data_IF_402730887177
#
_entry.id   IF_402730887177
#
_cell.length_a   1.000
_cell.length_b   1.000
_cell.length_c   1.000
_cell.angle_alpha   90.00
_cell.angle_beta   90.00
_cell.angle_gamma   90.00
#
_symmetry.space_group_name_H-M   'P 1'
#
loop_
_entity.id
_entity.type
_entity.pdbx_description
1 polymer ?
#
# COMPACT_ATOMS: atom_id res chain seq x y z
N UNK A 1 8.16 -13.01 -8.60
CA UNK A 1 6.81 -12.16 -9.53
C UNK A 1 5.99 -12.85 -8.79
N UNK A 2 4.75 -12.43 -8.89
CA UNK A 2 3.45 -13.17 -8.00
C UNK A 2 3.12 -14.33 -8.01
N UNK A 3 3.60 -15.43 -8.89
CA UNK A 3 3.06 -16.50 -8.99
C UNK A 3 4.23 -17.50 -8.59
N UNK A 4 3.55 -18.67 -7.63
CA UNK A 4 5.25 -19.92 -7.69
C UNK A 4 5.46 -20.46 -8.83
N UNK A 5 6.50 -21.33 -8.93
CA UNK A 5 6.98 -21.29 -9.95
C UNK A 5 6.77 -23.15 -10.28
N UNK A 6 5.37 -23.60 -9.42
CA UNK A 6 4.70 -25.30 -9.54
C UNK A 6 3.40 -24.98 -10.56
N UNK A 7 4.03 -25.35 -11.81
CA UNK A 7 3.09 -25.02 -12.52
C UNK A 7 3.29 -24.94 -14.05
N UNK A 8 2.82 -25.52 -15.23
CA UNK A 8 3.19 -25.34 -16.65
C UNK A 8 3.30 -23.69 -16.60
N UNK A 9 4.28 -23.34 -17.06
CA UNK A 9 4.46 -21.77 -17.84
C UNK A 9 3.92 -21.74 -18.93
N UNK A 10 2.77 -20.97 -18.99
CA UNK A 10 2.82 -19.97 -20.02
C UNK A 10 3.60 -19.37 -21.08
N UNK A 11 3.91 -19.30 -22.45
CA UNK A 11 4.90 -18.92 -23.07
C UNK A 11 4.80 -17.11 -22.79
N UNK A 12 3.55 -16.69 -22.44
CA UNK A 12 3.08 -15.31 -21.72
C UNK A 12 4.21 -14.82 -20.37
N UNK A 13 3.88 -15.75 -19.47
CA UNK A 13 4.96 -16.11 -18.46
C UNK A 13 6.37 -15.98 -18.56
N UNK A 14 6.67 -16.03 -19.60
CA UNK A 14 8.14 -16.31 -19.89
C UNK A 14 8.51 -14.86 -20.41
N UNK A 15 7.84 -14.46 -21.34
CA UNK A 15 7.92 -13.22 -22.26
C UNK A 15 7.54 -11.73 -21.39
N UNK A 16 6.57 -12.23 -20.34
CA UNK A 16 6.62 -10.96 -19.64
C UNK A 16 7.58 -10.29 -18.46
N UNK A 17 8.62 -11.07 -18.07
CA UNK A 17 9.98 -10.32 -17.45
C UNK A 17 11.15 -9.58 -18.68
N UNK A 18 11.03 -10.35 -19.56
CA UNK A 18 11.67 -10.29 -20.39
C UNK A 18 11.13 -8.81 -20.95
N UNK A 19 10.38 -8.14 -21.31
CA UNK A 19 9.41 -6.96 -21.61
C UNK A 19 9.65 -6.29 -20.22
N UNK A 20 9.21 -6.85 -19.59
CA UNK A 20 9.64 -5.46 -18.04
C UNK A 20 11.48 -5.26 -17.89
N UNK A 21 12.15 -5.94 -18.40
CA UNK A 21 13.35 -5.86 -18.33
C UNK A 21 13.66 -4.66 -19.66
N UNK A 22 13.19 -4.92 -20.66
CA UNK A 22 13.11 -3.90 -22.06
C UNK A 22 12.50 -2.72 -21.87
N UNK A 23 11.64 -3.10 -21.21
CA UNK A 23 10.73 -1.19 -20.37
C UNK A 23 12.15 -0.50 -19.99
N UNK A 24 12.93 -0.67 -18.94
CA UNK A 24 13.57 0.09 -18.23
C UNK A 24 14.55 1.03 -19.34
N UNK A 25 15.15 0.32 -20.25
CA UNK A 25 15.91 0.58 -21.47
C UNK A 25 15.12 1.86 -22.54
N UNK A 26 14.08 1.52 -22.67
CA UNK A 26 13.08 1.47 -23.68
C UNK A 26 12.44 2.75 -23.20
N UNK A 27 12.07 2.72 -21.90
CA UNK A 27 12.32 4.30 -20.98
C UNK A 27 12.97 5.20 -20.43
N UNK A 28 14.12 4.46 -20.91
CA UNK A 28 15.40 5.36 -20.36
C UNK A 28 15.76 5.77 -19.48
N UNK A 29 15.13 4.58 -18.11
CA UNK A 29 14.86 5.25 -16.82
C UNK A 29 16.41 4.91 -16.53
N UNK A 30 16.88 6.01 -15.50
CA UNK A 30 18.28 6.14 -14.73
C UNK A 30 17.43 5.08 -13.43
N UNK A 31 16.68 5.62 -12.42
CA UNK A 31 16.38 4.81 -11.88
C UNK A 31 14.73 4.06 -11.58
N UNK A 32 14.85 2.56 -11.09
CA UNK A 32 13.78 2.13 -11.10
C UNK A 32 13.20 1.74 -9.77
N UNK A 33 12.64 2.78 -9.38
CA UNK A 33 11.50 2.84 -8.12
C UNK A 33 10.46 2.01 -8.13
N UNK A 34 10.58 0.92 -7.56
CA UNK A 34 9.70 -0.73 -7.83
C UNK A 34 9.21 -1.31 -6.52
N UNK A 35 8.26 -2.00 -5.81
CA UNK A 35 8.19 -2.47 -4.91
C UNK A 35 9.82 -3.52 -4.96
N UNK A 36 9.83 -4.65 -3.85
CA UNK A 36 10.55 -5.18 -3.62
C UNK A 36 10.37 -6.92 -3.90
N UNK A 37 9.20 -6.97 -4.53
CA UNK A 37 8.62 -7.86 -5.34
C UNK A 37 8.93 -8.46 -6.76
N UNK A 38 9.51 -6.61 -7.21
CA UNK A 38 10.10 -6.78 -8.47
C UNK A 38 11.44 -6.47 -8.55
N UNK A 39 12.16 -6.91 -7.65
CA UNK A 39 13.78 -6.96 -7.55
C UNK A 39 14.37 -7.79 -8.74
N UNK A 40 14.02 -8.74 -8.58
CA UNK A 40 14.76 -10.25 -9.53
C UNK A 40 14.36 -9.48 -11.20
N UNK A 41 14.07 -8.89 -11.84
CA UNK A 41 13.57 -8.08 -12.85
C UNK A 41 14.68 -7.14 -13.17
N UNK A 42 15.07 -6.49 -11.70
CA UNK A 42 15.33 -5.25 -12.07
C UNK A 42 16.88 -5.22 -12.10
N UNK A 43 17.33 -6.90 -11.39
CA UNK A 43 18.40 -7.18 -10.80
C UNK A 43 18.69 -8.05 -12.40
N UNK A 44 17.94 -8.30 -13.24
CA UNK A 44 18.00 -8.75 -14.51
C UNK A 44 18.54 -7.84 -15.06
N UNK A 45 18.26 -6.33 -14.82
CA UNK A 45 18.15 -5.59 -16.28
C UNK A 45 19.73 -5.18 -16.05
N UNK A 46 20.49 -5.05 -14.63
CA UNK A 46 21.58 -4.70 -14.40
C UNK A 46 22.99 -5.76 -14.67
N UNK A 47 22.43 -7.44 -14.78
CA UNK A 47 23.24 -8.21 -15.23
C UNK A 47 23.34 -8.24 -16.65
N UNK A 48 22.25 -7.59 -17.26
CA UNK A 48 22.28 -7.60 -18.80
C UNK A 48 22.64 -6.36 -19.08
N UNK A 49 22.81 -5.24 -18.55
CA UNK A 49 23.82 -4.18 -18.82
C UNK A 49 25.34 -4.30 -18.74
N UNK A 50 25.85 -5.40 -17.74
CA UNK A 50 26.99 -5.75 -17.53
C UNK A 50 27.69 -6.67 -18.86
N UNK A 51 26.53 -7.80 -19.54
CA UNK A 51 26.80 -8.45 -19.96
C UNK A 51 27.28 -7.70 -21.71
N UNK A 52 26.48 -6.42 -22.08
CA UNK A 52 26.14 -5.80 -22.94
C UNK A 52 26.93 -4.94 -23.06
N UNK A 53 27.78 -4.21 -22.14
CA UNK A 53 28.69 -3.17 -21.95
C UNK A 53 28.17 -1.99 -21.91
N UNK A 54 26.27 -1.78 -21.39
CA UNK A 54 26.31 -0.72 -21.04
C UNK A 54 26.16 0.21 -20.54
N UNK A 55 26.70 1.13 -20.75
CA UNK A 55 27.06 2.36 -19.02
C UNK A 55 25.73 3.13 -18.81
N UNK A 56 24.97 2.99 -19.30
CA UNK A 56 23.45 3.65 -18.79
C UNK A 56 22.96 2.53 -17.57
N UNK A 57 23.90 1.81 -16.15
CA UNK A 57 22.90 0.89 -15.60
C UNK A 57 21.93 1.43 -14.44
N UNK A 58 20.60 0.95 -14.55
CA UNK A 58 19.67 2.12 -13.37
C UNK A 58 19.99 1.69 -12.22
N UNK A 59 19.82 2.44 -11.12
CA UNK A 59 19.90 2.29 -9.87
C UNK A 59 18.40 1.71 -9.47
N UNK A 60 18.41 0.89 -8.56
CA UNK A 60 17.64 0.28 -8.23
C UNK A 60 17.32 0.85 -6.90
N UNK A 61 15.81 1.15 -6.61
CA UNK A 61 15.48 1.82 -5.66
C UNK A 61 14.21 0.91 -5.02
N UNK A 62 14.44 0.20 -3.90
CA UNK A 62 13.47 -0.75 -3.35
C UNK A 62 12.56 -0.97 -2.10
N UNK A 63 11.30 -0.69 -2.39
CA UNK A 63 10.56 -0.39 -1.25
C UNK A 63 10.07 -1.93 -0.38
N UNK A 64 9.96 -1.95 0.97
CA UNK A 64 9.50 -3.25 1.75
C UNK A 64 8.29 -2.68 1.88
N UNK A 65 7.51 -3.64 1.53
CA UNK A 65 6.06 -3.30 1.89
C UNK A 65 5.49 -4.55 2.52
N UNK A 66 5.27 -5.51 3.32
CA UNK A 66 4.54 -6.50 3.64
C UNK A 66 3.11 -6.84 2.52
N UNK A 67 3.23 -7.73 1.90
CA UNK A 67 2.06 -8.14 0.52
C UNK A 67 0.71 -7.44 1.15
N UNK A 68 -0.20 -6.57 0.82
CA UNK A 68 -1.49 -6.71 0.85
C UNK A 68 -1.75 -7.73 -0.74
N UNK A 69 -3.48 -8.27 -0.08
CA UNK A 69 -3.56 -9.20 -0.62
C UNK A 69 -4.46 -9.21 -1.35
N UNK A 70 -4.97 -8.54 -2.79
CA UNK A 70 -5.76 -9.14 -3.61
C UNK A 70 -7.45 -10.06 -3.78
N UNK A 71 -6.85 -10.94 -3.06
CA UNK A 71 -7.53 -12.18 -2.90
C UNK A 71 -8.69 -12.08 -1.93
N UNK A 72 -8.31 -10.67 -0.41
CA UNK A 72 -9.04 -10.76 0.72
C UNK A 72 -9.46 -9.17 0.40
N UNK A 73 -10.59 -8.63 -0.40
CA UNK A 73 -11.13 -7.71 -0.66
C UNK A 73 -11.15 -6.93 0.75
N UNK A 74 -11.05 -7.58 1.84
CA UNK A 74 -11.66 -6.84 3.30
C UNK A 74 -10.08 -6.71 4.43
N UNK A 75 -8.81 -7.29 3.74
CA UNK A 75 -7.49 -6.95 3.70
C UNK A 75 -6.74 -5.78 3.20
N UNK A 76 -7.03 -5.38 2.18
CA UNK A 76 -6.98 -4.19 1.74
C UNK A 76 -7.97 -2.90 1.37
N UNK A 77 -7.11 -1.98 1.51
CA UNK A 77 -8.15 -0.34 1.60
C UNK A 77 -8.30 0.08 0.58
N UNK A 78 -9.12 0.04 -0.79
CA UNK A 78 -8.72 0.99 -2.12
C UNK A 78 -8.92 2.30 -2.05
N UNK A 79 -8.27 2.78 -3.10
CA UNK A 79 -8.64 4.69 -3.20
C UNK A 79 -9.62 4.90 -3.50
N UNK A 80 -10.71 4.30 -3.70
CA UNK A 80 -12.10 4.63 -4.35
C UNK A 80 -12.92 3.79 -2.97
N UNK A 81 -12.61 3.71 -2.09
CA UNK A 81 -13.92 3.20 -0.51
C UNK A 81 -14.57 4.55 0.30
N UNK A 82 -15.62 3.49 -0.05
CA UNK A 82 -16.38 4.95 1.18
C UNK A 82 -15.73 4.89 2.51
N UNK A 83 -16.35 6.20 3.20
CA UNK A 83 -15.73 6.07 4.43
C UNK A 83 -15.98 5.27 5.43
N UNK A 84 -17.31 4.93 5.08
CA UNK A 84 -17.66 3.57 6.64
C UNK A 84 -16.78 2.44 5.90
N UNK A 85 -16.25 1.94 4.44
CA UNK A 85 -15.65 0.52 4.02
C UNK A 85 -14.22 1.15 4.65
N UNK A 86 -13.79 2.41 4.86
CA UNK A 86 -12.55 2.12 5.52
C UNK A 86 -12.39 1.92 6.88
N UNK A 87 -13.34 2.71 7.48
CA UNK A 87 -13.99 2.51 9.07
C UNK A 87 -13.71 1.25 9.24
N UNK A 88 -14.67 0.33 8.38
CA UNK A 88 -14.65 -1.42 8.50
C UNK A 88 -13.35 -1.92 8.65
N UNK A 89 -12.85 -1.55 7.62
CA UNK A 89 -11.77 -2.52 7.32
C UNK A 89 -10.27 -2.26 8.29
N UNK A 90 -10.29 -0.99 8.85
CA UNK A 90 -9.42 -0.28 9.85
C UNK A 90 -10.19 -1.16 11.11
N UNK A 91 -11.02 -1.21 11.55
CA UNK A 91 -11.81 -1.76 12.66
C UNK A 91 -10.99 -3.26 12.73
N UNK A 92 -11.35 -3.87 11.62
CA UNK A 92 -11.52 -5.45 11.52
C UNK A 92 -9.75 -5.65 11.19
N UNK A 93 -8.55 -4.74 11.19
CA UNK A 93 -7.38 -5.03 10.87
C UNK A 93 -6.74 -5.36 11.94
N UNK A 94 -5.61 -6.11 12.21
CA UNK A 94 -4.63 -6.43 13.18
C UNK A 94 -3.91 -5.49 14.01
N UNK A 95 -4.53 -5.31 15.32
CA UNK A 95 -3.76 -4.16 15.95
C UNK A 95 -4.17 -4.49 17.36
N UNK A 96 -2.99 -5.76 17.83
CA UNK A 96 -3.09 -6.04 18.97
C UNK A 96 -2.48 -4.88 20.17
N UNK A 97 -3.05 -4.85 21.32
CA UNK A 97 -2.36 -3.55 22.54
C UNK A 97 -0.79 -4.15 22.56
N UNK A 98 -0.19 -3.10 22.58
CA UNK A 98 1.38 -3.14 23.42
C UNK A 98 2.01 -3.75 22.24
N UNK A 99 1.93 -4.15 20.79
CA UNK A 99 2.41 -5.03 20.11
C UNK A 99 3.24 -4.21 19.10
N UNK A 100 4.02 -3.85 18.58
CA UNK A 100 4.28 -2.91 17.58
C UNK A 100 5.16 -3.49 16.21
N UNK A 101 5.38 -4.82 16.38
CA UNK A 101 5.97 -5.29 15.44
C UNK A 101 5.02 -6.15 14.82
N UNK A 102 5.06 -6.05 13.30
CA UNK A 102 4.03 -6.49 12.31
C UNK A 102 2.67 -5.82 12.60
N UNK A 103 2.35 -4.73 13.10
CA UNK A 103 0.96 -3.86 13.00
C UNK A 103 0.97 -3.30 12.01
N UNK A 104 -0.13 -3.72 11.04
CA UNK A 104 -0.55 -3.08 9.79
C UNK A 104 -1.07 -1.35 10.29
N UNK A 105 -1.47 -1.43 11.33
CA UNK A 105 -2.29 0.15 11.17
C UNK A 105 -0.85 0.90 12.06
N UNK A 106 0.18 0.49 12.65
CA UNK A 106 1.25 1.09 13.11
C UNK A 106 2.04 1.83 11.71
N UNK A 107 1.81 0.74 10.46
CA UNK A 107 2.87 0.50 9.35
C UNK A 107 2.09 1.86 8.93
N UNK A 108 0.61 1.86 8.82
CA UNK A 108 0.55 3.22 7.82
C UNK A 108 0.39 4.73 8.35
N UNK A 109 0.89 4.85 9.69
CA UNK A 109 1.19 5.68 10.27
C UNK A 109 2.24 6.17 9.94
N UNK A 110 3.33 5.33 9.94
CA UNK A 110 4.66 5.32 9.91
C UNK A 110 5.10 5.74 8.13
N UNK A 111 4.43 5.09 7.13
CA UNK A 111 4.63 4.92 5.72
C UNK A 111 3.58 6.27 4.80
N UNK A 112 2.22 6.38 5.98
CA UNK A 112 1.62 7.21 4.93
C UNK A 112 1.15 8.44 5.56
N UNK A 113 0.62 8.38 6.72
CA UNK A 113 0.07 9.38 7.54
C UNK A 113 1.14 10.42 7.95
N UNK A 114 2.09 9.93 8.82
CA UNK A 114 3.32 10.81 9.57
C UNK A 114 4.10 11.76 7.68
N UNK A 115 4.34 10.99 6.70
CA UNK A 115 4.95 11.73 6.03
C UNK A 115 4.23 12.59 5.28
N UNK A 116 2.73 12.76 5.12
CA UNK A 116 1.57 13.54 4.83
C UNK A 116 1.22 14.20 5.51
N UNK A 117 1.22 14.62 6.93
CA UNK A 117 0.77 15.50 7.32
C UNK A 117 1.67 16.08 8.58
N UNK A 118 3.25 15.41 8.45
CA UNK A 118 3.92 15.66 9.65
C UNK A 118 3.87 15.38 10.79
N UNK A 119 2.13 14.94 11.17
CA UNK A 119 2.02 15.16 12.76
C UNK A 119 0.79 14.02 12.64
N UNK A 120 0.86 13.14 13.71
CA UNK A 120 -0.54 12.33 13.55
C UNK A 120 -0.97 12.57 15.27
N UNK A 121 -2.57 13.55 15.11
CA UNK A 121 -3.38 13.44 16.12
C UNK A 121 -4.48 12.22 16.63
N UNK A 122 -4.21 11.73 17.63
CA UNK A 122 -5.19 11.14 18.61
C UNK A 122 -6.19 11.88 19.23
N UNK A 123 -7.52 11.44 18.88
CA UNK A 123 -8.36 12.05 19.54
C UNK A 123 -9.14 11.19 20.51
N UNK A 124 -8.76 11.42 21.88
CA UNK A 124 -9.80 10.77 22.89
C UNK A 124 -9.99 11.66 23.98
N UNK A 125 -11.00 10.56 24.38
CA UNK A 125 -11.79 12.06 25.82
C UNK A 125 -10.83 11.73 26.96
N UNK A 126 -10.97 12.60 27.54
CA UNK A 126 -10.45 13.51 29.22
C UNK A 126 -9.79 12.43 29.94
N UNK A 127 -11.00 11.29 29.70
CA UNK A 127 -10.43 10.50 31.01
C UNK A 127 -9.27 9.15 30.16
N UNK A 128 -9.39 9.19 29.48
CA UNK A 128 -8.10 8.19 28.57
C UNK A 128 -7.09 9.03 27.80
N UNK A 129 -6.80 10.19 28.66
CA UNK A 129 -5.56 11.24 28.73
C UNK A 129 -5.75 12.40 27.56
N UNK A 130 -7.24 12.47 26.86
CA UNK A 130 -7.03 14.10 26.16
C UNK A 130 -6.54 13.98 25.16
N UNK A 131 -7.02 14.57 23.41
CA UNK A 131 -6.10 14.86 22.45
C UNK A 131 -4.54 14.60 22.53
N UNK A 132 -3.38 13.90 21.81
CA UNK A 132 -2.07 14.00 21.74
C UNK A 132 -2.04 14.20 20.21
N UNK A 133 -0.97 14.82 19.89
CA UNK A 133 -0.49 14.81 18.81
C UNK A 133 1.26 14.24 18.84
N UNK A 134 1.21 13.08 17.79
CA UNK A 134 2.68 12.57 17.60
C UNK A 134 3.15 13.07 16.46
N UNK A 135 4.79 13.86 16.40
CA UNK A 135 5.37 14.45 15.72
C UNK A 135 5.98 13.46 14.96
N UNK A 136 6.96 12.14 15.94
CA UNK A 136 8.26 11.15 15.49
C UNK A 136 6.96 9.92 16.01
N UNK A 137 7.67 8.73 15.04
CA UNK A 137 6.96 7.66 15.11
C UNK A 137 7.56 7.19 16.64
N UNK A 138 8.68 7.04 16.57
CA UNK A 138 9.61 6.46 17.77
C UNK A 138 8.40 7.18 19.31
N UNK A 139 8.13 8.38 18.95
CA UNK A 139 6.95 8.96 20.35
C UNK A 139 5.92 7.82 20.60
N UNK A 140 5.43 8.04 18.98
CA UNK A 140 4.38 6.70 18.71
C UNK A 140 4.20 5.29 19.55
N UNK A 141 5.42 4.63 19.17
CA UNK A 141 5.57 3.49 19.91
C UNK A 141 5.81 3.06 21.14
N UNK A 142 6.58 4.08 21.30
CA UNK A 142 6.67 4.41 23.31
C UNK A 142 5.47 4.64 24.11
N UNK A 143 4.33 5.05 23.41
CA UNK A 143 2.99 5.56 24.02
C UNK A 143 2.45 4.18 23.83
N UNK A 144 2.77 3.39 22.67
CA UNK A 144 1.60 2.14 22.00
C UNK A 144 2.17 1.08 22.92
N UNK A 145 3.78 1.10 23.29
CA UNK A 145 3.76 0.09 24.41
C UNK A 145 3.91 -0.08 25.44
N UNK A 146 4.32 1.17 26.08
CA UNK A 146 3.87 1.55 27.45
C UNK A 146 2.15 1.23 27.43
N UNK A 147 1.55 1.11 26.83
CA UNK A 147 0.24 0.98 26.90
C UNK A 147 -0.97 2.38 27.16
N UNK A 148 -0.15 3.62 27.08
CA UNK A 148 -0.33 4.93 27.29
C UNK A 148 -1.31 5.22 26.04
N UNK A 149 -1.73 4.73 24.90
CA UNK A 149 -2.30 4.45 23.49
C UNK A 149 -2.70 3.26 23.29
N UNK A 150 -3.98 3.33 23.34
CA UNK A 150 -4.93 2.36 23.03
C UNK A 150 -5.20 2.08 21.50
N UNK A 151 -5.34 0.45 21.08
CA UNK A 151 -5.80 0.76 19.83
C UNK A 151 -7.10 1.13 19.66
N UNK A 152 -7.84 1.14 20.56
CA UNK A 152 -9.34 1.58 20.00
C UNK A 152 -9.36 3.48 19.93
N UNK A 153 -8.45 3.67 20.79
CA UNK A 153 -8.29 5.05 20.18
C UNK A 153 -6.93 5.64 18.43
N UNK A 154 -6.16 4.58 18.90
CA UNK A 154 -5.50 4.66 17.55
C UNK A 154 -6.21 4.72 16.11
N UNK A 155 -7.14 3.47 15.98
CA UNK A 155 -8.20 2.92 14.82
C UNK A 155 -8.85 3.80 14.17
N UNK A 156 -10.22 4.55 15.13
CA UNK A 156 -10.71 5.83 14.85
C UNK A 156 -10.39 7.14 14.48
N UNK A 157 -8.63 7.01 14.71
CA UNK A 157 -8.04 8.58 14.61
C UNK A 157 -7.24 7.99 12.98
N UNK A 158 -6.82 6.71 13.37
CA UNK A 158 -6.20 6.11 12.08
C UNK A 158 -7.16 6.65 10.46
N UNK A 159 -8.61 6.09 10.85
CA UNK A 159 -9.55 5.88 9.88
C UNK A 159 -9.83 7.22 9.06
N UNK A 160 -9.87 8.27 10.36
CA UNK A 160 -10.24 9.67 10.07
C UNK A 160 -9.25 10.51 8.86
N UNK A 161 -7.79 10.18 9.61
CA UNK A 161 -6.64 10.51 8.66
C UNK A 161 -6.71 9.85 7.34
N UNK A 162 -6.51 8.40 7.20
CA UNK A 162 -7.05 7.83 6.06
C UNK A 162 -8.04 8.25 5.00
N UNK A 163 -9.51 8.56 5.46
CA UNK A 163 -10.77 9.25 5.27
C UNK A 163 -10.00 10.78 4.60
N UNK A 164 -9.17 10.90 5.07
CA UNK A 164 -8.70 12.55 4.63
C UNK A 164 -7.87 12.62 3.47
N UNK A 165 -7.02 11.78 3.50
CA UNK A 165 -6.03 11.77 2.22
C UNK A 165 -6.71 11.07 1.09
N UNK A 166 -7.94 9.89 1.18
CA UNK A 166 -9.24 9.52 0.58
C UNK A 166 -9.96 10.75 -0.12
N UNK A 167 -10.08 11.56 0.00
CA UNK A 167 -11.26 12.38 -0.20
C UNK A 167 -11.09 12.90 -1.37
N UNK A 168 -9.88 13.76 -2.27
CA UNK A 168 -9.28 14.01 -3.10
C UNK A 168 -9.72 13.64 -4.25
N UNK A 169 -10.02 12.06 -4.01
CA UNK A 169 -9.59 10.85 -5.10
C UNK A 169 -11.40 10.59 -5.29
N UNK A 170 -12.07 10.62 -4.11
CA UNK A 170 -13.54 10.49 -3.73
C UNK A 170 -14.26 11.52 -4.88
N UNK A 171 -13.91 12.65 -4.65
CA UNK A 171 -13.93 13.81 -5.11
C UNK A 171 -13.83 13.92 -6.61
N UNK A 172 -12.87 13.52 -7.65
CA UNK A 172 -12.59 13.50 -8.22
C UNK A 172 -13.34 12.36 -9.24
N UNK A 173 -14.05 11.17 -8.89
CA UNK A 173 -14.87 10.49 -9.07
C UNK A 173 -16.18 10.88 -9.55
N UNK A 174 -16.50 12.15 -8.32
CA UNK A 174 -17.96 12.30 -8.22
C UNK A 174 -17.92 13.23 -9.51
N UNK A 175 -17.17 13.95 -9.48
CA UNK A 175 -16.95 15.62 -10.04
C UNK A 175 -16.49 14.95 -11.61
N UNK A 176 -15.65 14.16 -12.21
CA UNK A 176 -15.48 14.02 -13.52
C UNK A 176 -16.40 12.63 -14.05
N UNK A 177 -17.67 12.55 -15.10
CA UNK A 177 -18.52 11.98 -15.37
C UNK A 177 -17.43 10.26 -16.25
N UNK A 178 -16.46 10.96 -16.97
CA UNK A 178 -15.78 10.07 -17.21
C UNK A 178 -15.11 8.74 -16.21
N UNK A 179 -14.40 9.37 -15.44
CA UNK A 179 -13.64 8.51 -14.17
C UNK A 179 -14.93 8.43 -13.53
N UNK A 180 -15.91 8.53 -13.16
CA UNK A 180 -17.03 7.73 -12.63
C UNK A 180 -17.59 6.67 -13.59
N UNK A 181 -17.55 6.62 -14.13
CA UNK A 181 -17.74 5.73 -15.71
C UNK A 181 -16.68 4.30 -15.85
N UNK A 182 -15.42 5.18 -16.36
CA UNK A 182 -14.67 3.83 -16.07
C UNK A 182 -14.92 3.05 -14.72
N UNK A 183 -14.67 4.03 -13.51
CA UNK A 183 -14.53 2.81 -12.41
C UNK A 183 -15.73 2.34 -12.52
N UNK A 184 -17.04 2.11 -12.80
CA UNK A 184 -18.34 1.10 -12.80
C UNK A 184 -18.16 0.45 -13.29
N UNK A 185 -17.29 0.52 -14.66
CA UNK A 185 -17.09 -0.21 -15.44
C UNK A 185 -16.01 -1.86 -15.67
N UNK A 186 -15.11 -0.84 -14.34
CA UNK A 186 -13.94 -2.06 -13.44
C UNK A 186 -14.11 -2.48 -12.44
N UNK A 187 -15.60 -2.07 -11.74
CA UNK A 187 -16.53 -2.76 -10.73
C UNK A 187 -17.07 -3.76 -11.44
N UNK A 188 -17.66 -3.83 -12.20
CA UNK A 188 -18.64 -5.11 -13.02
C UNK A 188 -17.42 -6.15 -13.08
N UNK A 189 -15.89 -5.55 -14.00
CA UNK A 189 -15.10 -6.77 -14.10
C UNK A 189 -14.92 -7.48 -13.19
N UNK A 190 -14.82 -6.51 -11.26
CA UNK A 190 -13.87 -6.79 -10.83
C UNK A 190 -14.75 -8.37 -9.99
N UNK A 191 -16.13 -7.81 -9.58
CA UNK A 191 -17.35 -8.71 -9.72
C UNK A 191 -17.55 -10.02 -10.24
N UNK A 192 -17.57 -10.08 -11.32
CA UNK A 192 -17.00 -11.12 -12.73
C UNK A 192 -16.26 -11.67 -12.38
N UNK A 193 -14.93 -11.24 -12.09
CA UNK A 193 -13.51 -12.59 -11.60
C UNK A 193 -13.83 -12.91 -10.26
N UNK A 194 -14.66 -12.42 -9.37
CA UNK A 194 -14.98 -13.05 -7.99
C UNK A 194 -15.74 -13.98 -7.91
N UNK A 195 -16.47 -14.15 -8.81
CA UNK A 195 -17.58 -15.08 -9.00
C UNK A 195 -17.19 -16.42 -9.56
N UNK A 196 -16.09 -16.09 -10.80
CA UNK A 196 -15.51 -17.30 -11.59
C UNK A 196 -14.76 -18.09 -10.82
N UNK A 197 -14.00 -17.27 -9.52
CA UNK A 197 -13.30 -18.30 -8.43
C UNK A 197 -13.93 -18.80 -7.11
N UNK A 198 -15.29 -19.20 -7.74
CA UNK A 198 -15.92 -20.42 -6.48
C UNK A 198 -16.67 -21.10 -7.28
#
# INVERSE_FOLDING_TARGET
MGQSEQGELSAAQIFYPCMQCADIFFLKADICQLGMDQREVNVLAREYCDDNRRKNKPIILSHRQEKMSKSDPSSSIFMEDDEAEVNLKIKKAYCPPKIVQGNPCLEYIKYLILPWFKEFKVERSVENGGDKAFKSYEGLIASYESGELHPGDLKPSLSKALNTVLEPVREHFKKDANARDLLKRIKVLTESQNDARI
#
